data_IF_095136814792
#
_entry.id   IF_095136814792
#
_cell.length_a   1.000
_cell.length_b   1.000
_cell.length_c   1.000
_cell.angle_alpha   90.00
_cell.angle_beta   90.00
_cell.angle_gamma   90.00
#
_symmetry.space_group_name_H-M   'P 1'
#
loop_
_entity.id
_entity.type
_entity.pdbx_description
1 polymer ?
#
# COMPACT_ATOMS: atom_id res chain seq x y z
N UNK A 1 12.37 22.12 -3.91
CA UNK A 1 10.86 22.61 -4.59
C UNK A 1 10.50 20.92 -5.52
N UNK A 2 9.71 20.29 -4.83
CA UNK A 2 9.62 19.35 -5.79
C UNK A 2 8.21 19.45 -6.46
N UNK A 3 7.97 19.61 -7.95
CA UNK A 3 6.47 20.04 -9.10
C UNK A 3 5.97 19.69 -8.77
N UNK A 4 4.31 20.12 -9.30
CA UNK A 4 3.16 19.41 -9.31
C UNK A 4 3.32 18.16 -9.58
N UNK A 5 3.82 17.90 -10.64
CA UNK A 5 4.43 16.78 -11.70
C UNK A 5 5.05 15.64 -10.70
N UNK A 6 5.94 15.94 -9.47
CA UNK A 6 6.25 15.20 -8.77
C UNK A 6 4.90 14.56 -7.51
N UNK A 7 4.24 15.39 -7.11
CA UNK A 7 3.47 14.99 -6.15
C UNK A 7 2.18 14.09 -6.99
N UNK A 8 1.78 14.17 -8.33
CA UNK A 8 1.02 13.15 -9.00
C UNK A 8 1.66 11.78 -9.41
N UNK A 9 3.39 11.81 -9.64
CA UNK A 9 3.49 10.99 -10.01
C UNK A 9 3.31 9.66 -9.94
N UNK A 10 3.09 9.30 -8.18
CA UNK A 10 2.41 7.71 -7.77
C UNK A 10 1.10 7.79 -8.50
N UNK A 11 0.06 8.87 -8.70
CA UNK A 11 -1.34 8.34 -8.86
C UNK A 11 -0.91 8.62 -10.42
N UNK A 12 -0.49 9.21 -11.67
CA UNK A 12 -0.68 8.75 -12.83
C UNK A 12 0.20 7.03 -12.95
N UNK A 13 1.31 6.86 -12.48
CA UNK A 13 1.95 5.43 -12.60
C UNK A 13 0.65 4.58 -12.17
N UNK A 14 -0.18 4.62 -11.45
CA UNK A 14 -1.35 3.44 -10.86
C UNK A 14 -2.11 3.77 -11.66
N UNK A 15 -2.85 4.73 -12.52
CA UNK A 15 -3.60 4.86 -13.78
C UNK A 15 -2.80 4.54 -15.03
N UNK A 16 -1.85 4.24 -15.51
CA UNK A 16 -1.02 3.49 -16.17
C UNK A 16 -1.73 2.16 -15.73
N UNK A 17 -1.44 1.05 -14.75
CA UNK A 17 -2.26 -0.46 -14.68
C UNK A 17 -3.56 -0.27 -15.02
N UNK A 18 -3.88 0.70 -14.56
CA UNK A 18 -5.77 0.72 -14.50
C UNK A 18 -5.94 0.85 -16.26
N UNK A 19 -5.40 1.41 -17.03
CA UNK A 19 -5.29 1.60 -18.67
C UNK A 19 -4.66 0.14 -19.09
N UNK A 20 -4.33 -0.61 -18.46
CA UNK A 20 -3.80 -2.07 -18.69
C UNK A 20 -2.19 -2.22 -19.27
N UNK A 21 -1.28 -1.58 -18.91
CA UNK A 21 -0.21 -1.24 -18.80
C UNK A 21 1.02 -1.68 -17.57
N UNK A 22 0.06 -2.69 -16.90
CA UNK A 22 0.69 -2.96 -15.59
C UNK A 22 2.31 -3.43 -15.53
N UNK A 23 2.79 -3.72 -16.22
CA UNK A 23 4.60 -3.68 -16.44
C UNK A 23 5.10 -2.94 -16.19
N UNK A 24 4.89 -1.54 -17.05
CA UNK A 24 5.29 -0.12 -17.06
C UNK A 24 4.75 0.64 -15.92
N UNK A 25 3.88 0.71 -15.07
CA UNK A 25 3.50 1.04 -14.07
C UNK A 25 4.08 0.33 -12.85
N UNK A 26 4.14 -0.98 -12.73
CA UNK A 26 5.00 -1.24 -11.76
C UNK A 26 6.47 -0.91 -11.48
N UNK A 27 7.39 -1.21 -13.02
CA UNK A 27 8.64 0.08 -12.90
C UNK A 27 8.30 1.12 -12.34
N UNK A 28 7.50 1.87 -13.24
CA UNK A 28 7.63 3.56 -12.48
C UNK A 28 7.09 3.70 -11.01
N UNK A 29 6.15 2.93 -10.62
CA UNK A 29 5.83 2.56 -8.93
C UNK A 29 7.01 2.67 -8.37
N UNK A 30 8.15 1.87 -8.57
CA UNK A 30 9.08 1.09 -8.06
C UNK A 30 10.01 2.30 -7.79
N UNK A 31 10.69 2.92 -9.12
CA UNK A 31 11.71 3.78 -9.21
C UNK A 31 10.79 5.33 -8.13
N UNK A 32 10.18 5.32 -8.14
CA UNK A 32 9.14 6.91 -7.54
C UNK A 32 9.16 5.90 -6.11
N UNK A 33 8.89 5.28 -5.72
CA UNK A 33 8.90 4.70 -4.24
C UNK A 33 10.53 4.43 -3.96
N UNK A 34 11.35 4.37 -4.83
CA UNK A 34 12.80 3.95 -4.20
C UNK A 34 13.67 5.58 -4.46
N UNK A 35 12.81 6.94 -5.01
CA UNK A 35 13.15 8.25 -5.00
C UNK A 35 12.34 8.77 -3.49
N UNK A 36 11.60 7.77 -3.02
CA UNK A 36 10.76 8.69 -1.66
C UNK A 36 9.75 8.96 -1.76
N UNK A 37 9.45 8.92 -2.82
CA UNK A 37 7.82 9.23 -3.23
C UNK A 37 6.72 8.11 -2.24
N UNK A 38 5.95 9.55 -1.57
CA UNK A 38 5.08 8.73 -0.54
C UNK A 38 3.82 8.43 -0.92
N UNK A 39 3.68 7.08 -0.82
CA UNK A 39 2.00 6.36 -1.20
C UNK A 39 1.12 6.47 -1.12
N UNK A 40 1.09 7.53 0.69
CA UNK A 40 0.02 7.98 1.68
C UNK A 40 -0.11 9.31 1.40
N UNK A 41 0.92 10.18 -0.03
CA UNK A 41 0.46 11.58 0.40
C UNK A 41 -1.20 11.95 -0.62
N UNK A 42 -1.62 12.17 -0.11
CA UNK A 42 -2.80 13.02 -0.42
C UNK A 42 -2.94 14.43 -1.12
N UNK A 43 -3.62 14.23 -2.23
CA UNK A 43 -4.37 15.35 -3.68
C UNK A 43 -5.00 16.03 -3.02
N UNK A 44 -5.32 17.06 -3.72
CA UNK A 44 -6.51 18.21 -3.83
C UNK A 44 -7.65 17.37 -3.27
N UNK A 45 -8.17 15.92 -3.54
CA UNK A 45 -9.30 15.66 -3.37
C UNK A 45 -9.57 14.98 -2.10
N UNK A 46 -8.38 14.28 -1.47
CA UNK A 46 -7.59 13.56 -0.48
C UNK A 46 -7.42 11.99 -0.78
N UNK A 47 -7.45 12.03 -1.95
CA UNK A 47 -7.19 10.95 -2.83
C UNK A 47 -5.33 10.31 -2.68
N UNK A 48 -5.23 9.36 -2.55
CA UNK A 48 -3.73 8.93 -1.75
C UNK A 48 -3.13 8.03 -3.38
N UNK A 49 -2.37 7.79 -3.58
CA UNK A 49 -2.19 6.61 -4.80
C UNK A 49 -2.13 5.27 -4.56
N UNK A 50 -2.12 5.18 -3.05
CA UNK A 50 -1.91 3.63 -2.55
C UNK A 50 -3.77 3.60 -2.84
N UNK A 51 -4.51 4.39 -2.27
CA UNK A 51 -6.13 4.54 -2.22
C UNK A 51 -6.64 4.00 -3.81
N UNK A 52 -6.03 4.68 -4.46
CA UNK A 52 -6.67 4.23 -6.22
C UNK A 52 -5.98 3.30 -6.44
N UNK A 53 -4.69 2.75 -6.27
CA UNK A 53 -4.36 1.40 -6.44
C UNK A 53 -4.78 0.29 -5.70
N UNK A 54 -5.19 0.28 -4.25
CA UNK A 54 -5.94 -0.61 -3.74
C UNK A 54 -7.05 -1.25 -3.96
N UNK A 55 -7.71 -0.27 -4.83
CA UNK A 55 -8.72 -1.02 -5.69
C UNK A 55 -9.15 -0.80 -7.32
N UNK A 56 -8.29 -0.61 -7.73
CA UNK A 56 -8.33 -0.73 -9.30
C UNK A 56 -6.94 -1.05 -9.71
N UNK A 57 -5.96 -1.24 -9.07
CA UNK A 57 -4.52 -1.96 -9.88
C UNK A 57 -3.59 -2.86 -8.71
N UNK A 58 -4.11 -3.88 -8.63
CA UNK A 58 -3.48 -5.46 -8.19
C UNK A 58 -1.98 -5.29 -7.88
N UNK A 59 -1.14 -4.49 -8.89
CA UNK A 59 -0.04 -5.16 -8.92
C UNK A 59 0.40 -3.60 -8.57
N UNK A 60 0.23 -2.92 -8.41
CA UNK A 60 0.46 -1.45 -7.61
C UNK A 60 0.32 -1.81 -6.63
N UNK A 61 -0.82 -1.90 -6.40
CA UNK A 61 -1.17 -1.90 -5.00
C UNK A 61 -0.44 -2.83 -4.16
N UNK A 62 -0.22 -4.19 -4.26
CA UNK A 62 0.57 -5.50 -3.77
C UNK A 62 2.08 -4.88 -3.42
N UNK A 63 3.21 -3.92 -4.61
CA UNK A 63 4.07 -3.09 -4.57
C UNK A 63 3.98 -1.83 -3.12
N UNK A 64 2.90 -1.18 -3.38
CA UNK A 64 2.90 -0.35 -2.18
C UNK A 64 2.40 -0.63 -1.11
N UNK A 65 1.84 -1.94 -0.67
CA UNK A 65 1.82 -2.58 0.23
C UNK A 65 2.80 -3.67 1.08
N UNK A 66 3.68 -3.99 0.14
CA UNK A 66 5.36 -4.34 0.47
C UNK A 66 6.09 -3.04 0.86
N UNK A 67 6.21 -2.12 0.28
CA UNK A 67 6.71 -0.48 1.01
C UNK A 67 6.40 -0.21 1.73
N UNK A 68 4.98 -0.23 2.43
CA UNK A 68 4.46 0.34 3.24
C UNK A 68 4.87 -0.72 4.71
N UNK A 69 4.87 -1.75 4.61
CA UNK A 69 5.55 -3.08 5.35
C UNK A 69 6.74 -2.24 5.27
N UNK A 70 7.76 -2.60 4.70
CA UNK A 70 9.04 -2.39 4.83
C UNK A 70 9.47 -0.67 5.57
N UNK A 71 8.85 0.16 5.26
CA UNK A 71 9.40 1.58 5.60
C UNK A 71 8.35 1.29 7.75
N UNK A 72 7.64 0.52 7.83
CA UNK A 72 7.00 0.35 9.37
C UNK A 72 7.82 -0.39 9.99
N UNK A 73 8.42 -1.39 9.05
CA UNK A 73 9.09 -2.37 10.37
C UNK A 73 10.03 -1.71 10.51
N UNK A 74 11.13 -1.23 9.63
CA UNK A 74 12.26 -0.17 9.63
C UNK A 74 11.60 1.16 10.77
N UNK A 75 11.31 1.72 11.07
CA UNK A 75 10.34 2.40 11.96
C UNK A 75 10.60 4.20 11.09
N UNK A 76 10.23 3.75 9.50
CA UNK A 76 10.28 5.05 9.05
C UNK A 76 9.24 5.21 8.56
N UNK A 77 8.72 5.95 7.42
CA UNK A 77 7.31 6.83 6.72
C UNK A 77 6.66 7.16 7.31
N UNK A 78 5.49 7.22 6.68
CA UNK A 78 4.21 8.13 7.26
C UNK A 78 3.66 7.57 8.09
N UNK A 79 3.39 6.26 8.33
CA UNK A 79 2.56 5.09 8.72
C UNK A 79 2.99 3.58 9.15
N UNK A 80 2.78 3.42 10.70
CA UNK A 80 3.20 2.36 10.96
C UNK A 80 2.16 1.18 10.85
N UNK A 81 2.40 0.03 11.23
CA UNK A 81 2.19 -1.48 10.74
C UNK A 81 0.57 -1.52 11.10
N UNK A 82 -0.04 -1.01 11.98
CA UNK A 82 -1.80 -0.87 12.72
C UNK A 82 -1.88 0.89 11.99
N UNK A 83 -1.68 1.34 11.17
CA UNK A 83 -1.95 2.76 10.73
C UNK A 83 -3.38 2.10 9.71
N UNK A 84 -4.14 3.23 9.65
CA UNK A 84 -5.23 2.84 8.65
C UNK A 84 -5.15 3.28 7.39
N UNK A 85 -5.39 2.79 6.34
CA UNK A 85 -5.70 3.65 4.85
C UNK A 85 -6.93 3.24 4.46
N UNK A 86 -7.12 3.88 2.96
CA UNK A 86 -8.05 3.42 2.41
C UNK A 86 -9.84 4.05 2.22
N UNK A 87 -11.00 4.45 1.93
CA UNK A 87 -12.10 4.87 2.33
C UNK A 87 -12.62 3.78 2.93
N UNK A 88 -11.99 2.82 3.41
CA UNK A 88 -12.67 1.41 4.39
C UNK A 88 -12.02 1.30 5.54
N UNK A 89 -10.64 2.09 5.73
CA UNK A 89 -9.70 2.49 6.92
C UNK A 89 -9.39 1.13 7.32
N UNK A 90 -8.76 0.26 6.20
CA UNK A 90 -7.92 -1.00 6.32
C UNK A 90 -6.75 -0.93 6.94
N UNK A 91 -6.38 -1.41 7.72
CA UNK A 91 -5.03 -1.87 8.52
C UNK A 91 -4.16 -2.56 7.39
N UNK A 92 -2.62 -2.47 7.62
CA UNK A 92 -1.94 -3.39 6.57
C UNK A 92 -2.38 -4.86 6.38
N UNK A 93 -2.49 -5.36 8.02
CA UNK A 93 -2.74 -6.27 7.64
C UNK A 93 -3.76 -7.14 7.03
N UNK A 94 -4.94 -6.21 6.98
CA UNK A 94 -5.99 -6.71 6.00
C UNK A 94 -5.40 -6.46 4.52
N UNK A 95 -4.78 -5.56 4.08
CA UNK A 95 -4.17 -5.17 2.43
C UNK A 95 -3.33 -6.79 2.23
N UNK A 96 -2.26 -7.11 3.51
CA UNK A 96 -1.48 -8.19 2.96
C UNK A 96 -2.31 -9.67 2.91
N UNK A 97 -3.66 -9.70 3.48
CA UNK A 97 -4.15 -10.86 3.51
C UNK A 97 -4.77 -11.47 2.33
N UNK A 98 -4.89 -10.06 1.63
CA UNK A 98 -5.29 -10.07 0.35
C UNK A 98 -4.35 -11.19 -0.96
N UNK A 99 -2.84 -11.93 -0.33
CA UNK A 99 -1.81 -12.46 -1.15
C UNK A 99 -1.00 -13.03 -0.10
N UNK A 100 -1.61 -13.87 0.76
CA UNK A 100 -1.60 -15.15 1.61
C UNK A 100 -1.14 -16.45 0.97
N UNK A 101 -1.50 -16.29 -0.18
CA UNK A 101 -1.00 -17.72 -0.68
C UNK A 101 0.69 -17.67 -1.46
N UNK A 102 1.05 -16.37 -0.97
CA UNK A 102 2.39 -16.07 -1.60
C UNK A 102 3.34 -16.61 -0.02
N UNK A 103 4.26 -17.29 -0.21
CA UNK A 103 5.18 -17.61 0.69
C UNK A 103 5.93 -16.54 1.50
N UNK A 104 6.65 -15.68 0.65
CA UNK A 104 7.37 -14.41 0.74
C UNK A 104 6.06 -13.62 1.43
N UNK A 105 5.19 -13.37 1.13
CA UNK A 105 3.94 -12.41 2.04
C UNK A 105 3.52 -13.25 3.23
N UNK A 106 3.59 -14.20 3.31
CA UNK A 106 3.53 -15.08 4.72
C UNK A 106 4.45 -15.00 5.74
N UNK A 107 5.54 -15.17 5.46
CA UNK A 107 6.76 -14.73 6.04
C UNK A 107 7.24 -13.57 6.44
N UNK A 108 6.54 -12.36 5.91
CA UNK A 108 6.39 -11.13 6.02
C UNK A 108 5.56 -10.88 6.64
N UNK A 109 4.36 -11.49 6.66
CA UNK A 109 3.30 -10.98 7.50
C UNK A 109 3.17 -11.63 8.91
N UNK A 110 4.19 -12.72 9.29
CA UNK A 110 4.53 -13.61 10.50
C UNK A 110 5.58 -12.54 11.41
N UNK A 111 6.74 -11.94 10.56
CA UNK A 111 7.53 -10.87 11.01
C UNK A 111 6.78 -9.48 11.73
N UNK A 112 5.93 -9.12 10.94
CA UNK A 112 4.91 -7.88 11.38
C UNK A 112 4.55 -8.56 12.55
N UNK A 113 3.87 -9.57 12.29
CA UNK A 113 2.29 -10.16 13.61
C UNK A 113 3.61 -9.87 14.75
N UNK A 114 4.63 -10.71 14.78
CA UNK A 114 5.84 -10.76 16.12
C UNK A 114 6.39 -9.09 16.26
N UNK A 115 5.89 -8.47 15.25
CA UNK A 115 6.85 -7.25 15.63
C UNK A 115 5.32 -6.25 16.42
N UNK A 116 4.10 -6.84 16.48
CA UNK A 116 2.94 -6.01 17.08
C UNK A 116 2.42 -5.39 15.90
N UNK A 117 2.14 -5.97 15.24
CA UNK A 117 1.13 -5.81 13.75
C UNK A 117 -0.33 -6.55 13.94
N UNK A 118 -1.30 -5.66 14.29
CA UNK A 118 -2.74 -6.08 14.70
C UNK A 118 -3.66 -6.47 13.85
N UNK A 119 -3.55 -8.26 13.67
CA UNK A 119 -4.21 -9.56 12.68
C UNK A 119 -5.52 -8.78 12.55
N UNK A 120 -6.52 -8.99 14.33
CA UNK A 120 -7.95 -9.32 14.32
C UNK A 120 -8.68 -7.82 14.24
N UNK A 121 -7.71 -6.46 13.66
CA UNK A 121 -8.62 -5.09 13.81
C UNK A 121 -9.58 -5.25 12.77
N UNK A 122 -11.21 -5.02 13.45
CA UNK A 122 -12.02 -4.93 11.90
C UNK A 122 -11.71 -3.64 11.09
N UNK A 123 -12.21 -3.78 9.89
CA UNK A 123 -12.41 -1.96 9.08
C UNK A 123 -13.63 -1.76 9.13
N UNK A 124 -13.84 -0.59 8.34
CA UNK A 124 -15.38 0.05 8.95
C UNK A 124 -16.61 -1.40 8.24
N UNK A 125 -16.05 -1.87 7.66
CA UNK A 125 -17.10 -2.61 7.10
C UNK A 125 -17.16 -4.07 7.95
N UNK A 126 -16.24 -4.07 9.52
CA UNK A 126 -16.31 -5.15 9.94
C UNK A 126 -15.21 -6.42 9.73
N UNK A 127 -14.30 -6.61 8.67
CA UNK A 127 -13.72 -7.55 8.39
C UNK A 127 -12.30 -7.35 8.90
N UNK A 128 -12.18 -8.83 9.12
CA UNK A 128 -10.87 -8.55 9.42
C UNK A 128 -10.05 -10.06 8.95
N UNK A 129 -8.57 -10.09 8.48
CA UNK A 129 -7.87 -11.01 8.07
C UNK A 129 -8.37 -12.47 8.63
N UNK A 130 -8.54 -12.62 9.89
CA UNK A 130 -8.72 -13.90 10.49
C UNK A 130 -10.41 -14.59 9.99
N UNK A 131 -11.13 -13.73 9.43
CA UNK A 131 -12.46 -14.14 9.01
C UNK A 131 -12.14 -14.67 7.47
N UNK A 132 -10.97 -14.64 6.54
CA UNK A 132 -10.76 -15.13 5.78
C UNK A 132 -10.20 -16.66 5.61
#
# INVERSE_FOLDING_TARGET
MTTETDRFALHNAVLEEVRGHADVAAARVQDLLAAGADPHAADSNGETPFNVAAANAPVCGRLMTIYWLEQAMAGKGGKGLNDRSGAHGSTLAQYMAKWLADDEIVAAFARAAAAGMQVDTPNKSGWTPLMA
#
